data_IF_175614358021
#
_entry.id   IF_175614358021
#
_cell.length_a   1.000
_cell.length_b   1.000
_cell.length_c   1.000
_cell.angle_alpha   90.00
_cell.angle_beta   90.00
_cell.angle_gamma   90.00
#
_symmetry.space_group_name_H-M   'P 1'
#
loop_
_entity.id
_entity.type
_entity.pdbx_description
1 polymer ?
#
# COMPACT_ATOMS: atom_id res chain seq x y z
N UNK A 1 8.78 53.97 -46.27
CA UNK A 1 8.71 52.92 -46.91
C UNK A 1 7.80 51.97 -45.26
N UNK A 2 7.37 50.56 -45.53
CA UNK A 2 6.66 50.05 -44.50
C UNK A 2 7.70 49.55 -44.07
N UNK A 3 8.56 49.47 -43.10
CA UNK A 3 10.07 49.12 -42.38
C UNK A 3 9.57 47.86 -40.79
N UNK A 4 8.35 47.92 -41.47
CA UNK A 4 7.61 46.42 -40.35
C UNK A 4 8.15 44.55 -40.70
N UNK A 5 8.61 44.05 -40.54
CA UNK A 5 8.51 42.80 -40.98
C UNK A 5 6.75 42.54 -40.84
N UNK A 6 5.86 42.24 -41.94
CA UNK A 6 4.56 42.21 -42.24
C UNK A 6 4.05 41.35 -41.56
N UNK A 7 3.36 41.95 -40.61
CA UNK A 7 2.47 40.80 -39.29
C UNK A 7 2.19 39.76 -39.88
N UNK A 8 1.27 39.60 -41.33
CA UNK A 8 1.79 38.03 -42.20
C UNK A 8 2.95 37.35 -41.58
N UNK A 9 3.76 37.62 -42.09
CA UNK A 9 5.24 37.03 -42.15
C UNK A 9 5.38 36.37 -40.34
N UNK A 10 5.06 37.34 -39.66
CA UNK A 10 5.75 36.82 -38.10
C UNK A 10 4.34 35.82 -37.55
N UNK A 11 3.12 36.15 -38.42
CA UNK A 11 1.58 34.80 -38.26
C UNK A 11 2.26 33.45 -38.61
N UNK A 12 2.50 33.81 -40.75
CA UNK A 12 3.18 32.49 -40.57
C UNK A 12 4.21 32.09 -39.93
N UNK A 13 5.43 32.67 -40.03
CA UNK A 13 6.06 31.89 -38.30
C UNK A 13 5.76 31.48 -37.82
N UNK A 14 4.70 31.93 -36.83
CA UNK A 14 3.99 31.67 -35.40
C UNK A 14 3.51 30.50 -35.99
N UNK A 15 2.42 30.19 -36.85
CA UNK A 15 1.89 29.14 -37.09
C UNK A 15 2.79 27.94 -37.95
N UNK A 16 4.08 27.92 -38.75
CA UNK A 16 4.75 26.94 -38.52
C UNK A 16 5.33 26.57 -37.24
N UNK A 17 5.82 27.39 -36.28
CA UNK A 17 6.70 27.12 -35.57
C UNK A 17 5.53 25.92 -34.51
N UNK A 18 4.44 26.68 -34.52
CA UNK A 18 3.21 26.04 -33.71
C UNK A 18 2.93 24.59 -34.67
N UNK A 19 2.61 24.48 -35.47
CA UNK A 19 2.19 23.22 -36.24
C UNK A 19 3.44 22.06 -36.11
N UNK A 20 4.83 22.34 -36.28
CA UNK A 20 5.88 21.87 -36.12
C UNK A 20 6.12 21.36 -35.11
N UNK A 21 6.28 22.08 -33.86
CA UNK A 21 5.78 21.67 -32.37
C UNK A 21 4.88 20.55 -32.07
N UNK A 22 3.28 20.87 -32.60
CA UNK A 22 2.84 19.96 -32.40
C UNK A 22 2.57 18.52 -33.27
N UNK A 23 3.52 18.69 -34.37
CA UNK A 23 3.80 17.46 -35.08
C UNK A 23 4.83 16.56 -34.00
N UNK A 24 6.09 17.32 -33.82
CA UNK A 24 6.83 16.74 -33.00
C UNK A 24 6.72 16.21 -31.55
N UNK A 25 5.54 16.55 -30.96
CA UNK A 25 5.08 15.41 -30.06
C UNK A 25 4.08 14.50 -30.23
N UNK A 26 4.28 14.55 -31.87
CA UNK A 26 3.53 12.82 -31.79
C UNK A 26 4.20 11.53 -31.57
N UNK A 27 3.28 11.01 -31.75
CA UNK A 27 3.94 9.59 -32.02
C UNK A 27 4.58 8.43 -32.89
N UNK A 28 4.18 9.40 -34.12
CA UNK A 28 4.65 8.51 -35.44
C UNK A 28 5.76 9.47 -35.76
N UNK A 29 6.79 8.86 -35.84
CA UNK A 29 7.87 8.97 -36.80
C UNK A 29 7.97 9.82 -38.07
N UNK A 30 6.75 9.36 -38.66
CA UNK A 30 6.67 10.25 -40.17
C UNK A 30 6.19 11.70 -39.95
N UNK A 31 5.55 11.77 -39.06
CA UNK A 31 4.75 12.72 -37.87
C UNK A 31 5.98 14.14 -37.87
N UNK A 32 7.24 13.39 -37.00
CA UNK A 32 8.07 13.79 -36.06
C UNK A 32 9.04 14.59 -37.22
N UNK A 33 9.07 13.88 -38.00
CA UNK A 33 10.14 14.13 -39.41
C UNK A 33 9.06 15.41 -40.12
N UNK A 34 8.12 15.08 -40.26
CA UNK A 34 6.99 16.60 -41.00
C UNK A 34 7.32 17.69 -40.27
N UNK A 35 7.59 17.60 -38.65
CA UNK A 35 7.32 18.29 -37.69
C UNK A 35 8.72 19.39 -37.54
N UNK A 36 9.90 18.60 -37.86
CA UNK A 36 10.88 19.04 -38.23
C UNK A 36 11.84 19.84 -39.36
N UNK A 37 10.65 19.26 -40.71
CA UNK A 37 10.82 19.74 -41.50
C UNK A 37 9.94 21.34 -41.27
N UNK A 38 9.10 21.04 -40.90
CA UNK A 38 8.17 22.57 -40.58
C UNK A 38 9.13 23.15 -40.02
N UNK A 39 9.41 23.19 -38.58
CA UNK A 39 9.71 23.67 -37.68
C UNK A 39 11.23 24.34 -38.38
N UNK A 40 11.96 23.74 -39.65
CA UNK A 40 13.25 24.40 -40.04
C UNK A 40 12.92 25.05 -41.02
N UNK A 41 11.69 25.48 -41.60
CA UNK A 41 11.41 26.41 -42.39
C UNK A 41 10.53 27.41 -41.86
N UNK A 42 10.26 27.22 -40.37
CA UNK A 42 9.94 28.41 -39.82
C UNK A 42 10.94 29.37 -39.14
N UNK A 43 11.85 28.57 -38.36
CA UNK A 43 13.57 29.35 -38.03
C UNK A 43 13.81 29.84 -39.55
N UNK A 44 14.06 29.70 -40.86
CA UNK A 44 14.53 29.85 -41.29
C UNK A 44 13.67 31.46 -42.19
N UNK A 45 12.59 31.59 -41.87
CA UNK A 45 11.61 32.72 -42.42
C UNK A 45 12.03 33.81 -40.98
N UNK A 46 11.79 33.17 -39.92
CA UNK A 46 12.49 34.11 -38.64
C UNK A 46 13.75 34.71 -38.79
N UNK A 47 14.98 33.87 -39.64
CA UNK A 47 15.71 34.47 -39.34
C UNK A 47 16.00 35.15 -40.57
N UNK A 48 15.27 35.17 -41.43
CA UNK A 48 14.63 35.78 -42.95
C UNK A 48 14.13 37.54 -42.47
N UNK A 49 13.06 37.35 -41.72
CA UNK A 49 12.78 38.09 -40.86
C UNK A 49 13.29 39.39 -39.96
N UNK A 50 15.13 39.01 -39.30
CA UNK A 50 15.76 39.56 -39.17
C UNK A 50 16.76 40.68 -39.82
N UNK A 51 16.60 40.02 -41.33
CA UNK A 51 17.33 40.70 -42.28
C UNK A 51 16.90 42.37 -42.71
N UNK A 52 16.10 42.78 -42.28
CA UNK A 52 15.50 44.30 -42.33
C UNK A 52 14.68 44.55 -43.15
N UNK A 53 14.80 45.26 -44.09
CA UNK A 53 14.06 45.62 -45.41
C UNK A 53 14.41 44.96 -46.72
N UNK A 54 13.34 44.54 -47.34
CA UNK A 54 13.51 44.12 -49.05
C UNK A 54 14.25 45.06 -49.69
N UNK A 55 15.49 44.25 -49.80
CA UNK A 55 16.35 45.45 -51.04
C UNK A 55 16.56 44.79 -52.33
N UNK A 56 17.52 44.74 -53.35
CA UNK A 56 18.26 44.33 -54.66
C UNK A 56 18.81 43.10 -54.17
N UNK A 57 19.19 41.80 -54.78
CA UNK A 57 19.88 40.99 -54.80
C UNK A 57 21.57 41.36 -54.08
N UNK A 58 21.92 40.90 -52.96
CA UNK A 58 23.57 41.22 -53.02
C UNK A 58 24.84 40.49 -53.44
N UNK A 59 24.55 41.10 -54.65
CA UNK A 59 25.58 40.68 -55.86
C UNK A 59 26.27 41.84 -56.23
N UNK A 60 27.47 41.58 -56.17
CA UNK A 60 28.40 43.17 -56.48
C UNK A 60 27.57 43.17 -58.34
N UNK A 61 27.44 45.02 -58.46
CA UNK A 61 27.75 45.54 -59.49
C UNK A 61 25.95 45.38 -60.60
N UNK A 62 25.15 44.90 -59.20
CA UNK A 62 23.53 44.95 -60.12
C UNK A 62 23.12 45.50 -59.01
N UNK A 63 22.94 46.02 -58.25
CA UNK A 63 22.30 46.68 -56.87
C UNK A 63 23.54 47.76 -56.37
N UNK A 64 23.12 49.20 -56.08
CA UNK A 64 23.66 50.25 -54.86
C UNK A 64 24.08 49.50 -53.28
N UNK A 65 25.59 49.36 -53.29
CA UNK A 65 25.49 49.17 -51.84
C UNK A 65 24.45 49.19 -50.61
N UNK A 66 23.60 50.64 -50.49
CA UNK A 66 22.98 51.10 -49.72
C UNK A 66 21.57 50.44 -50.05
N UNK A 67 20.96 49.84 -50.99
CA UNK A 67 19.67 49.42 -51.61
C UNK A 67 19.87 47.89 -51.55
N UNK A 68 20.93 46.97 -51.29
CA UNK A 68 21.20 45.47 -50.97
C UNK A 68 20.34 45.20 -49.80
N UNK A 69 20.25 43.67 -50.26
CA UNK A 69 19.50 43.14 -48.50
C UNK A 69 20.69 42.50 -48.11
N UNK A 70 20.72 42.43 -46.77
CA UNK A 70 21.83 41.99 -45.62
C UNK A 70 21.83 40.22 -46.17
N UNK A 71 23.57 40.37 -46.27
CA UNK A 71 23.88 39.03 -47.51
C UNK A 71 24.43 38.04 -45.99
N UNK A 72 24.35 38.80 -44.56
CA UNK A 72 24.36 37.64 -42.94
C UNK A 72 23.37 36.79 -43.29
N UNK A 73 22.18 36.96 -43.41
CA UNK A 73 20.74 36.37 -42.99
C UNK A 73 21.34 35.03 -43.87
N UNK A 74 20.74 35.66 -45.02
CA UNK A 74 21.34 34.28 -46.71
C UNK A 74 21.75 33.48 -46.07
N UNK A 75 23.31 33.89 -45.87
CA UNK A 75 24.12 32.94 -45.88
C UNK A 75 24.34 31.97 -44.59
N UNK A 76 23.41 32.58 -43.85
CA UNK A 76 22.71 31.68 -42.52
C UNK A 76 21.89 30.48 -42.77
N UNK A 77 20.62 31.48 -43.69
CA UNK A 77 19.64 30.66 -43.85
C UNK A 77 20.00 29.12 -45.02
N UNK A 78 21.26 29.53 -45.84
CA UNK A 78 21.27 28.27 -46.84
C UNK A 78 22.25 27.24 -46.04
N UNK A 79 23.22 27.85 -44.79
CA UNK A 79 23.37 26.49 -44.14
C UNK A 79 22.74 25.54 -43.61
N UNK A 80 21.52 26.68 -42.46
CA UNK A 80 20.30 26.18 -42.22
C UNK A 80 19.57 24.92 -43.13
N UNK A 81 19.30 25.34 -44.11
CA UNK A 81 18.94 24.63 -45.06
C UNK A 81 19.22 23.42 -45.55
N UNK A 82 20.99 23.30 -45.62
CA UNK A 82 22.19 22.48 -45.46
C UNK A 82 21.95 21.23 -44.74
N UNK A 83 21.63 22.06 -43.46
CA UNK A 83 21.63 21.12 -42.18
C UNK A 83 20.25 20.37 -41.73
N UNK A 84 19.07 20.89 -42.36
CA UNK A 84 17.75 20.57 -41.92
C UNK A 84 18.01 19.65 -42.86
N UNK A 85 18.27 19.10 -44.61
CA UNK A 85 18.20 18.09 -45.40
C UNK A 85 18.82 17.05 -44.78
N UNK A 86 20.38 17.70 -43.88
CA UNK A 86 20.79 16.16 -43.80
C UNK A 86 20.11 15.48 -42.78
N UNK A 87 19.85 16.15 -41.74
CA UNK A 87 19.01 15.57 -40.63
C UNK A 87 18.12 15.19 -40.62
N UNK A 88 17.05 15.79 -41.86
CA UNK A 88 15.69 14.94 -42.62
C UNK A 88 15.95 14.07 -43.14
N UNK A 89 17.36 13.61 -43.36
CA UNK A 89 17.77 12.40 -44.66
C UNK A 89 18.07 10.96 -43.78
N UNK A 90 18.59 11.79 -42.45
CA UNK A 90 19.29 10.64 -41.21
C UNK A 90 18.14 10.08 -40.45
N UNK A 91 17.13 11.54 -40.39
CA UNK A 91 15.74 11.00 -39.57
C UNK A 91 14.80 9.60 -40.86
N UNK A 92 14.91 10.42 -41.94
CA UNK A 92 14.04 9.46 -43.00
C UNK A 92 14.52 7.80 -43.05
N UNK A 93 16.01 7.79 -42.94
CA UNK A 93 16.75 6.71 -43.09
C UNK A 93 16.66 5.89 -42.25
N UNK A 94 16.50 6.42 -40.61
CA UNK A 94 16.09 5.71 -39.14
C UNK A 94 14.49 5.69 -39.40
N UNK A 95 13.68 6.61 -39.75
CA UNK A 95 12.43 5.75 -40.19
C UNK A 95 12.17 4.84 -40.70
N UNK A 96 12.37 4.76 -42.07
CA UNK A 96 12.38 3.43 -43.37
C UNK A 96 13.11 2.44 -42.78
N UNK A 97 14.32 2.25 -41.62
CA UNK A 97 14.74 1.45 -41.04
C UNK A 97 14.00 0.89 -39.81
N UNK A 98 13.12 1.66 -39.23
CA UNK A 98 12.26 1.30 -37.97
C UNK A 98 11.47 0.45 -38.28
N UNK A 99 10.45 1.18 -39.74
CA UNK A 99 9.47 0.42 -40.33
C UNK A 99 9.54 -0.85 -40.86
N UNK A 100 10.92 -1.01 -41.07
CA UNK A 100 11.41 -2.63 -41.92
C UNK A 100 11.89 -3.05 -40.54
N UNK A 101 12.13 -2.65 -39.51
CA UNK A 101 11.98 -3.85 -38.47
C UNK A 101 10.54 -4.04 -37.88
N UNK A 102 9.83 -3.33 -37.49
CA UNK A 102 8.38 -3.09 -36.48
C UNK A 102 7.30 -3.25 -37.51
N UNK A 103 7.47 -2.98 -38.62
CA UNK A 103 6.03 -2.89 -39.59
C UNK A 103 5.00 -1.72 -39.39
N UNK A 104 5.47 -0.77 -38.32
CA UNK A 104 4.78 0.43 -38.29
C UNK A 104 5.86 1.51 -37.68
N UNK A 105 5.56 2.79 -38.03
CA UNK A 105 6.71 4.06 -37.49
C UNK A 105 6.15 4.81 -36.42
N UNK A 106 5.23 3.38 -35.51
CA UNK A 106 5.00 4.30 -34.02
C UNK A 106 6.31 4.28 -32.82
N UNK A 107 6.51 5.47 -32.55
CA UNK A 107 7.64 5.41 -31.12
C UNK A 107 6.93 4.53 -30.29
N UNK A 108 7.66 3.29 -29.72
CA UNK A 108 6.94 2.11 -28.69
C UNK A 108 7.89 2.93 -27.50
N UNK A 109 7.11 2.67 -25.99
CA UNK A 109 7.58 2.51 -25.09
C UNK A 109 8.23 1.49 -24.29
N UNK A 110 9.22 2.19 -23.60
CA UNK A 110 10.29 1.52 -23.25
C UNK A 110 9.37 -0.20 -22.63
N UNK A 111 10.08 -0.90 -22.83
CA UNK A 111 9.62 -1.90 -22.06
C UNK A 111 10.27 -2.06 -20.40
N UNK A 112 10.96 -1.90 -20.49
CA UNK A 112 12.10 -1.33 -19.06
C UNK A 112 11.11 -0.30 -18.01
N UNK A 113 10.48 0.78 -18.36
CA UNK A 113 9.73 1.80 -17.64
C UNK A 113 8.28 1.28 -17.69
N UNK A 114 7.56 0.47 -18.54
CA UNK A 114 6.00 -0.47 -18.70
C UNK A 114 6.59 -1.64 -17.23
N UNK A 115 7.68 -1.72 -16.72
CA UNK A 115 7.96 -2.88 -16.17
C UNK A 115 7.93 -1.93 -14.49
N UNK A 116 8.94 -0.92 -14.73
CA UNK A 116 8.91 -0.25 -13.38
C UNK A 116 7.87 0.29 -13.28
N UNK A 117 6.77 0.68 -13.80
CA UNK A 117 5.57 1.51 -13.42
C UNK A 117 4.77 0.04 -12.46
N UNK A 118 4.01 -1.15 -13.01
CA UNK A 118 3.92 -2.45 -12.76
C UNK A 118 4.62 -2.73 -11.65
N UNK A 119 5.50 -2.78 -11.68
CA UNK A 119 6.63 -3.13 -10.32
C UNK A 119 6.64 -2.31 -9.20
N UNK A 120 6.44 -1.14 -9.68
CA UNK A 120 6.08 -0.28 -7.98
C UNK A 120 4.43 -0.98 -7.11
N UNK A 121 3.56 -1.16 -8.52
CA UNK A 121 2.06 -2.04 -7.68
C UNK A 121 2.77 -3.06 -6.90
N UNK A 122 3.21 -4.11 -7.17
CA UNK A 122 3.91 -5.20 -6.42
C UNK A 122 4.43 -5.08 -5.24
N UNK A 123 5.46 -3.96 -5.29
CA UNK A 123 6.11 -3.25 -4.11
C UNK A 123 4.98 -3.00 -3.45
N UNK A 124 4.04 -1.82 -3.56
CA UNK A 124 3.20 -1.42 -2.61
C UNK A 124 2.41 -2.54 -1.97
N UNK A 125 1.65 -3.38 -2.75
CA UNK A 125 0.75 -4.49 -2.20
C UNK A 125 1.99 -5.13 -1.42
N UNK A 126 2.87 -5.86 -1.40
CA UNK A 126 3.74 -6.43 -0.14
C UNK A 126 4.12 -6.11 0.87
N UNK A 127 3.82 -3.52 0.57
CA UNK A 127 4.39 -3.58 2.08
C UNK A 127 3.25 -3.53 2.65
N UNK A 128 2.15 -3.19 2.11
CA UNK A 128 0.55 -3.30 2.99
C UNK A 128 0.76 -4.61 3.29
N UNK A 129 0.28 -5.97 2.82
CA UNK A 129 0.64 -6.94 3.28
C UNK A 129 1.50 -7.15 4.52
N UNK A 130 3.07 -6.82 4.87
CA UNK A 130 3.94 -6.77 5.50
C UNK A 130 3.06 -6.38 6.58
N UNK A 131 2.53 -5.11 6.53
CA UNK A 131 2.34 -4.21 7.45
C UNK A 131 1.29 -4.54 8.00
N UNK A 132 0.20 -4.87 7.77
CA UNK A 132 -1.27 -5.73 8.09
C UNK A 132 -0.52 -6.89 8.71
N UNK A 133 0.17 -7.69 8.59
CA UNK A 133 0.57 -8.82 9.11
C UNK A 133 1.37 -8.61 10.66
N UNK A 134 2.03 -7.59 10.67
CA UNK A 134 2.82 -7.26 12.10
C UNK A 134 1.55 -6.98 12.52
N UNK A 135 0.69 -6.16 12.21
CA UNK A 135 -0.76 -5.53 12.95
C UNK A 135 -0.78 -6.34 13.87
N UNK A 136 -1.23 -7.87 13.36
CA UNK A 136 -1.87 -8.62 13.77
C UNK A 136 -1.37 -9.40 14.35
N UNK A 137 -0.18 -9.36 14.42
CA UNK A 137 1.09 -10.10 15.55
C UNK A 137 1.61 -9.52 16.54
N UNK A 138 1.28 -7.71 16.66
CA UNK A 138 0.81 -7.41 17.51
C UNK A 138 -0.20 -7.26 17.96
N UNK A 139 -1.99 -7.54 17.81
CA UNK A 139 -3.07 -7.35 18.01
C UNK A 139 -2.57 -9.10 19.29
N UNK A 140 -2.21 -10.20 18.79
CA UNK A 140 -2.40 -11.48 19.13
C UNK A 140 -1.61 -11.27 20.57
N UNK A 141 0.05 -10.76 20.54
CA UNK A 141 0.24 -10.54 21.60
C UNK A 141 0.44 -9.72 22.91
N UNK A 142 -0.86 -8.85 22.09
CA UNK A 142 -1.59 -7.71 23.01
C UNK A 142 -2.62 -8.92 23.78
N UNK A 143 -3.45 -9.66 23.09
CA UNK A 143 -4.28 -10.18 23.68
C UNK A 143 -4.20 -11.32 24.76
N UNK A 144 -2.85 -12.07 24.36
CA UNK A 144 -2.57 -13.29 25.17
C UNK A 144 -1.81 -12.46 26.28
N UNK A 145 -0.98 -11.60 26.40
CA UNK A 145 -0.84 -10.93 28.04
C UNK A 145 -1.77 -10.26 28.63
N UNK A 146 -2.93 -10.23 28.00
CA UNK A 146 -4.20 -9.57 28.55
C UNK A 146 -5.12 -10.87 29.26
N UNK A 147 -5.14 -11.52 28.77
CA UNK A 147 -5.85 -13.19 28.96
C UNK A 147 -4.44 -14.07 30.13
N UNK A 148 -3.20 -13.67 29.92
CA UNK A 148 -2.47 -14.34 30.85
C UNK A 148 -2.57 -13.58 31.81
N UNK A 149 -2.66 -12.12 31.70
CA UNK A 149 -2.88 -10.87 33.92
C UNK A 149 -4.07 -11.33 33.89
N UNK A 150 -5.29 -12.23 33.40
CA UNK A 150 -6.58 -12.49 33.87
C UNK A 150 -6.83 -13.39 34.91
N UNK A 151 -5.94 -14.43 33.94
CA UNK A 151 -5.22 -15.73 34.98
C UNK A 151 -4.92 -15.73 36.03
N UNK A 152 -3.68 -15.22 35.90
CA UNK A 152 -2.61 -14.65 37.24
C UNK A 152 -3.44 -14.06 38.26
N UNK A 153 -4.37 -12.98 38.05
CA UNK A 153 -5.47 -12.17 38.84
C UNK A 153 -6.35 -13.31 39.62
N UNK A 154 -6.69 -14.73 38.58
CA UNK A 154 -7.66 -15.16 39.31
C UNK A 154 -6.80 -15.91 40.22
N UNK A 155 -5.94 -16.27 40.08
CA UNK A 155 -5.25 -17.02 41.06
C UNK A 155 -4.89 -16.68 42.52
N UNK A 156 -4.45 -15.11 42.40
CA UNK A 156 -4.07 -14.56 43.28
C UNK A 156 -5.78 -14.45 44.09
N UNK A 157 -6.28 -14.52 43.77
CA UNK A 157 -7.96 -14.59 44.62
C UNK A 157 -8.33 -15.89 44.87
N UNK A 158 -7.71 -16.95 44.32
CA UNK A 158 -8.04 -18.27 45.02
C UNK A 158 -7.50 -18.55 45.61
N UNK A 159 -5.72 -18.23 45.93
CA UNK A 159 -4.69 -18.32 46.74
C UNK A 159 -5.25 -17.41 48.17
N UNK A 160 -5.58 -15.99 48.26
CA UNK A 160 -6.87 -15.32 49.18
C UNK A 160 -7.78 -15.71 50.14
N UNK A 161 -8.47 -16.63 49.12
CA UNK A 161 -10.13 -17.21 49.49
C UNK A 161 -8.97 -18.96 49.99
N UNK A 162 -8.21 -19.32 49.54
CA UNK A 162 -7.87 -20.59 50.70
C UNK A 162 -6.94 -20.43 51.80
N UNK A 163 -6.44 -19.00 51.82
CA UNK A 163 -5.45 -18.45 52.79
C UNK A 163 -6.46 -17.97 53.72
N UNK A 164 -7.61 -17.78 53.47
CA UNK A 164 -8.56 -17.01 54.54
C UNK A 164 -9.77 -18.59 55.26
N UNK A 165 -9.74 -19.30 54.57
CA UNK A 165 -10.14 -20.63 55.04
C UNK A 165 -9.48 -21.11 55.69
N UNK A 166 -8.66 -21.36 55.40
CA UNK A 166 -7.39 -21.92 57.00
C UNK A 166 -7.73 -21.19 57.85
N UNK A 167 -7.48 -19.95 58.10
CA UNK A 167 -7.51 -18.95 59.06
C UNK A 167 -8.81 -18.95 59.46
N UNK A 168 -9.93 -19.33 59.61
CA UNK A 168 -11.19 -19.37 59.79
C UNK A 168 -11.31 -20.44 60.73
N UNK A 169 -10.50 -21.75 59.85
CA UNK A 169 -10.17 -23.21 60.31
C UNK A 169 -9.39 -23.37 61.85
N UNK A 170 -8.38 -22.34 61.91
CA UNK A 170 -7.43 -22.58 62.76
C UNK A 170 -7.84 -21.70 64.21
N UNK A 171 -8.84 -20.76 63.69
CA UNK A 171 -9.42 -19.97 64.91
C UNK A 171 -10.85 -21.20 65.14
N UNK A 172 -11.23 -21.13 64.89
CA UNK A 172 -12.70 -22.05 65.00
C UNK A 172 -11.92 -23.68 65.72
N UNK A 173 -10.64 -23.87 65.68
CA UNK A 173 -9.83 -24.88 66.11
C UNK A 173 -9.40 -24.07 67.72
N UNK A 174 -9.24 -23.05 67.79
CA UNK A 174 -8.31 -22.00 69.16
C UNK A 174 -9.69 -22.08 69.76
N UNK A 175 -10.98 -21.26 69.40
CA UNK A 175 -12.00 -21.53 69.91
C UNK A 175 -12.39 -22.92 70.40
N UNK A 176 -12.55 -23.52 70.01
CA UNK A 176 -13.11 -24.94 70.62
C UNK A 176 -11.41 -25.68 72.07
N UNK A 177 -10.30 -25.48 71.41
CA UNK A 177 -9.60 -25.62 72.95
C UNK A 177 -9.88 -24.27 74.25
N UNK A 178 -10.10 -23.35 74.08
CA UNK A 178 -10.13 -22.43 75.09
C UNK A 178 -11.79 -22.70 75.83
N UNK A 179 -12.85 -23.16 75.02
CA UNK A 179 -14.01 -23.28 75.69
C UNK A 179 -13.27 -24.67 76.52
N UNK A 180 -12.46 -25.61 76.07
CA UNK A 180 -12.23 -27.00 76.45
C UNK A 180 -11.46 -26.96 78.25
N UNK A 181 -10.66 -25.65 78.29
CA UNK A 181 -9.69 -25.43 79.39
C UNK A 181 -10.98 -24.82 80.52
N UNK A 182 -11.70 -24.28 80.63
CA UNK A 182 -12.69 -24.14 81.48
C UNK A 182 -13.39 -24.90 81.70
N UNK A 183 -13.37 -26.49 81.30
CA UNK A 183 -14.82 -27.42 81.79
C UNK A 183 -13.85 -28.37 82.79
N UNK A 184 -15.02 -28.38 84.18
CA UNK A 184 -14.69 -29.43 84.93
C UNK A 184 -14.55 -30.83 84.40
N UNK A 185 -13.82 -31.86 85.22
CA UNK A 185 -13.72 -33.30 84.80
C UNK A 185 -15.14 -34.07 84.14
N UNK A 186 -16.00 -33.54 84.80
CA UNK A 186 -16.98 -34.31 84.36
C UNK A 186 -18.16 -33.30 83.50
N UNK A 187 -18.11 -32.55 83.20
CA UNK A 187 -18.11 -31.54 82.18
C UNK A 187 -17.83 -31.37 81.00
N UNK A 188 -16.60 -31.64 81.20
CA UNK A 188 -15.76 -32.35 79.69
C UNK A 188 -15.68 -33.51 79.76
N UNK A 189 -16.01 -35.11 80.05
CA UNK A 189 -16.56 -36.42 79.81
C UNK A 189 -18.05 -36.01 79.13
N UNK A 190 -19.35 -35.12 79.75
CA UNK A 190 -20.35 -34.66 78.87
C UNK A 190 -20.46 -34.03 77.55
N UNK A 191 -19.19 -32.65 77.85
CA UNK A 191 -18.96 -31.84 76.76
C UNK A 191 -18.45 -33.26 75.75
N UNK A 192 -17.21 -34.12 75.28
CA UNK A 192 -16.49 -34.24 75.10
C UNK A 192 -17.40 -35.49 74.15
N UNK A 193 -18.11 -36.33 75.17
CA UNK A 193 -19.49 -37.27 74.51
C UNK A 193 -20.27 -36.47 73.46
N UNK A 194 -20.96 -35.44 73.99
CA UNK A 194 -22.13 -34.68 73.38
C UNK A 194 -21.28 -33.62 72.15
N UNK A 195 -20.19 -33.56 72.26
CA UNK A 195 -19.52 -33.07 71.06
C UNK A 195 -18.75 -34.13 70.36
N UNK A 196 -18.11 -34.99 70.99
CA UNK A 196 -18.30 -36.17 70.17
C UNK A 196 -18.98 -36.22 69.15
N UNK A 197 -20.40 -36.09 69.67
CA UNK A 197 -21.19 -37.02 68.77
C UNK A 197 -21.89 -35.21 67.74
N UNK A 198 -21.15 -33.86 68.38
CA UNK A 198 -21.39 -33.04 67.20
C UNK A 198 -20.77 -32.75 66.43
N UNK A 199 -19.32 -33.39 67.22
CA UNK A 199 -18.13 -33.09 66.07
C UNK A 199 -18.32 -34.24 64.95
N UNK A 200 -18.97 -35.45 65.32
CA UNK A 200 -19.06 -36.30 64.56
C UNK A 200 -20.12 -36.28 63.17
N UNK A 201 -21.21 -35.46 63.72
CA UNK A 201 -22.30 -34.82 63.23
C UNK A 201 -21.66 -33.33 62.01
N UNK A 202 -20.65 -32.87 62.56
CA UNK A 202 -20.59 -31.37 62.13
C UNK A 202 -19.12 -32.03 61.23
N UNK A 203 -18.35 -33.28 61.51
CA UNK A 203 -17.57 -33.50 60.69
C UNK A 203 -17.95 -34.56 59.60
N UNK A 204 -19.42 -35.14 59.28
CA UNK A 204 -20.10 -35.34 58.71
C UNK A 204 -20.65 -34.66 57.52
N UNK A 205 -21.08 -33.85 58.71
CA UNK A 205 -21.97 -31.89 57.97
C UNK A 205 -20.90 -31.59 56.91
N UNK A 206 -19.63 -31.24 57.52
CA UNK A 206 -18.38 -30.97 56.45
C UNK A 206 -17.78 -31.72 55.66
N UNK A 207 -17.69 -32.62 55.68
CA UNK A 207 -17.79 -34.20 54.81
C UNK A 207 -18.78 -33.60 53.55
N UNK A 208 -19.98 -33.55 54.36
CA UNK A 208 -21.34 -33.44 53.47
C UNK A 208 -20.98 -32.43 52.38
N UNK A 209 -20.35 -30.84 52.83
CA UNK A 209 -19.64 -29.74 52.48
C UNK A 209 -18.76 -29.92 51.92
N UNK A 210 -17.94 -30.67 51.85
CA UNK A 210 -16.44 -30.92 51.21
C UNK A 210 -17.06 -31.67 50.04
N UNK A 211 -18.02 -32.91 50.26
CA UNK A 211 -18.33 -33.50 49.03
C UNK A 211 -19.28 -32.54 48.14
N UNK A 212 -19.70 -31.58 48.56
CA UNK A 212 -20.90 -31.11 47.75
C UNK A 212 -19.44 -29.53 46.56
N UNK A 213 -18.89 -29.10 47.66
CA UNK A 213 -18.03 -27.95 47.12
C UNK A 213 -17.55 -28.61 45.86
N UNK A 214 -16.74 -29.97 46.38
CA UNK A 214 -15.91 -31.08 45.21
C UNK A 214 -16.81 -30.94 44.08
N UNK A 215 -18.31 -31.21 44.09
CA UNK A 215 -18.98 -31.92 43.10
C UNK A 215 -19.00 -30.26 42.29
N UNK A 216 -19.51 -29.18 42.91
CA UNK A 216 -19.57 -28.04 42.22
C UNK A 216 -18.64 -27.73 41.42
N UNK A 217 -17.11 -27.36 42.70
CA UNK A 217 -15.81 -26.62 41.53
C UNK A 217 -15.66 -28.20 40.34
N UNK A 218 -15.69 -29.42 40.54
CA UNK A 218 -15.67 -30.25 39.63
C UNK A 218 -16.42 -30.01 38.39
N UNK A 219 -17.53 -29.59 38.88
CA UNK A 219 -18.54 -29.16 37.58
C UNK A 219 -18.07 -27.86 37.05
N UNK A 220 -17.71 -26.92 38.10
CA UNK A 220 -17.06 -25.49 37.55
C UNK A 220 -15.92 -25.49 36.20
N UNK A 221 -15.12 -26.80 37.01
CA UNK A 221 -13.93 -26.73 35.93
C UNK A 221 -14.13 -27.81 34.63
N UNK A 222 -14.77 -28.37 34.70
CA UNK A 222 -15.95 -28.87 33.71
C UNK A 222 -16.34 -28.07 32.35
N UNK A 223 -16.95 -26.95 33.04
CA UNK A 223 -18.06 -25.61 32.13
C UNK A 223 -16.88 -25.05 31.69
N UNK A 224 -15.67 -24.93 32.53
CA UNK A 224 -14.46 -23.54 31.99
C UNK A 224 -13.93 -24.14 31.13
N UNK A 225 -13.49 -25.73 31.49
CA UNK A 225 -12.68 -26.12 30.00
C UNK A 225 -13.73 -26.65 28.94
N UNK A 226 -15.07 -26.77 29.10
CA UNK A 226 -15.99 -26.60 27.78
C UNK A 226 -16.07 -25.22 27.04
N UNK A 227 -15.79 -23.77 28.04
CA UNK A 227 -16.18 -23.11 27.22
C UNK A 227 -14.89 -22.34 26.62
N UNK A 228 -13.87 -22.84 27.34
CA UNK A 228 -11.89 -22.97 26.59
C UNK A 228 -12.29 -23.45 25.42
N UNK A 229 -12.49 -24.52 25.07
CA UNK A 229 -12.51 -25.57 24.12
C UNK A 229 -13.48 -24.60 23.01
N UNK A 230 -14.67 -23.97 23.46
CA UNK A 230 -15.88 -23.08 22.72
C UNK A 230 -14.84 -21.97 22.56
N UNK A 231 -14.66 -21.30 23.02
CA UNK A 231 -13.52 -20.04 22.80
C UNK A 231 -12.62 -20.07 21.50
N UNK A 232 -11.86 -21.13 21.94
CA UNK A 232 -11.30 -21.83 20.55
C UNK A 232 -11.28 -22.40 18.98
N UNK A 233 -12.78 -22.56 19.42
CA UNK A 233 -13.51 -22.94 18.34
C UNK A 233 -13.92 -21.93 17.31
N UNK A 234 -14.78 -21.08 18.22
CA UNK A 234 -15.38 -20.09 17.55
C UNK A 234 -13.71 -19.21 16.82
N UNK A 235 -12.87 -18.97 18.02
CA UNK A 235 -11.32 -18.08 16.57
C UNK A 235 -11.08 -19.21 15.73
N UNK A 236 -10.69 -20.36 15.75
CA UNK A 236 -10.35 -21.28 15.02
C UNK A 236 -11.33 -20.38 13.61
N UNK A 237 -12.41 -20.74 14.00
CA UNK A 237 -13.32 -20.26 12.39
C UNK A 237 -13.59 -18.72 12.48
N UNK A 238 -13.27 -18.10 12.79
CA UNK A 238 -12.95 -16.93 12.40
C UNK A 238 -12.20 -16.50 11.49
N UNK A 239 -10.77 -17.03 12.48
CA UNK A 239 -9.63 -16.71 11.52
C UNK A 239 -9.58 -17.67 10.17
N UNK A 240 -10.26 -18.71 9.98
CA UNK A 240 -10.56 -19.12 8.66
C UNK A 240 -11.59 -18.90 8.03
N UNK A 241 -12.38 -18.28 8.70
CA UNK A 241 -13.33 -17.21 7.32
C UNK A 241 -12.25 -15.69 7.09
N UNK A 242 -11.77 -15.34 7.96
CA UNK A 242 -11.13 -14.57 7.39
C UNK A 242 -9.75 -14.91 6.45
N UNK A 243 -9.03 -15.56 6.30
CA UNK A 243 -8.60 -16.10 5.46
C UNK A 243 -8.62 -16.27 3.96
N UNK A 244 -10.05 -16.61 4.38
CA UNK A 244 -10.90 -17.78 3.06
C UNK A 244 -11.77 -15.93 2.59
N UNK A 245 -12.24 -15.01 3.19
CA UNK A 245 -12.32 -13.61 2.73
C UNK A 245 -11.28 -12.87 2.04
N UNK A 246 -10.20 -13.02 2.10
CA UNK A 246 -8.56 -12.56 2.03
C UNK A 246 -8.38 -13.40 1.30
N UNK A 247 -8.07 -14.86 0.99
CA UNK A 247 -8.09 -15.13 -0.68
C UNK A 247 -9.28 -15.19 -1.90
N UNK A 248 -10.33 -14.69 -1.63
CA UNK A 248 -11.63 -14.36 -2.94
C UNK A 248 -10.94 -13.07 -3.07
N UNK A 249 -10.54 -12.32 -1.66
CA UNK A 249 -10.46 -11.16 -2.33
C UNK A 249 -9.52 -10.65 -3.38
N UNK A 250 -8.11 -11.18 -3.23
CA UNK A 250 -7.02 -11.77 -3.75
C UNK A 250 -7.12 -11.95 -5.37
N UNK A 251 -8.18 -12.95 -5.43
CA UNK A 251 -8.76 -13.51 -6.35
C UNK A 251 -9.59 -12.60 -7.38
N UNK A 252 -10.06 -11.73 -6.65
CA UNK A 252 -11.18 -10.98 -7.44
C UNK A 252 -10.86 -9.99 -7.87
N UNK A 253 -8.92 -9.30 -7.17
CA UNK A 253 -8.33 -8.38 -7.52
C UNK A 253 -7.63 -8.47 -8.71
N UNK A 254 -6.94 -10.01 -8.94
CA UNK A 254 -6.56 -10.70 -10.15
C UNK A 254 -7.11 -10.76 -11.34
N UNK A 255 -8.49 -10.94 -10.79
CA UNK A 255 -9.80 -11.30 -12.29
C UNK A 255 -9.72 -10.20 -12.87
N UNK A 256 -9.80 -8.56 -11.89
CA UNK A 256 -9.88 -7.47 -12.31
C UNK A 256 -8.71 -6.70 -13.20
N UNK A 257 -7.59 -7.21 -12.67
CA UNK A 257 -6.24 -6.89 -13.33
C UNK A 257 -6.05 -7.71 -14.48
N UNK A 258 -6.36 -8.54 -14.62
CA UNK A 258 -6.35 -9.54 -15.93
C UNK A 258 -7.43 -9.36 -17.20
N UNK A 259 -8.82 -8.58 -16.72
CA UNK A 259 -9.51 -8.26 -17.62
C UNK A 259 -9.19 -6.75 -17.84
N UNK A 260 -8.88 -5.85 -17.04
CA UNK A 260 -8.12 -4.70 -17.57
C UNK A 260 -6.83 -4.89 -18.67
N UNK A 261 -5.93 -6.16 -18.38
CA UNK A 261 -4.58 -6.42 -19.47
C UNK A 261 -5.32 -7.07 -20.92
N UNK A 262 -6.32 -7.53 -20.64
CA UNK A 262 -7.19 -8.07 -21.59
C UNK A 262 -8.10 -6.99 -22.54
N UNK A 263 -8.29 -5.74 -21.87
CA UNK A 263 -9.23 -4.76 -22.36
C UNK A 263 -8.09 -4.06 -23.04
N UNK A 264 -7.04 -3.92 -22.34
CA UNK A 264 -5.84 -3.14 -23.34
C UNK A 264 -5.36 -3.25 -24.61
N UNK A 265 -5.11 -5.21 -24.37
CA UNK A 265 -4.68 -5.86 -25.97
C UNK A 265 -6.03 -6.15 -26.51
N UNK A 266 -7.21 -5.83 -26.37
CA UNK A 266 -8.49 -5.53 -27.05
C UNK A 266 -8.84 -3.87 -28.15
N UNK A 267 -8.36 -2.78 -27.31
CA UNK A 267 -8.39 -1.65 -28.35
C UNK A 267 -7.61 -1.07 -29.01
N UNK A 268 -7.98 -0.98 -30.10
CA UNK A 268 -7.96 -0.42 -31.19
C UNK A 268 -7.67 -1.24 -32.48
N UNK A 269 -8.80 -1.44 -33.01
CA UNK A 269 -8.80 -1.13 -34.47
C UNK A 269 -9.48 -0.22 -35.20
#
# INVERSE_FOLDING_TARGET
>A
MNDTPTILLIAVVGVLVAAGVTLLLERSLTRILLGVVLLGNGVNLMILSTGGAAGGPPLLGLTPAGEMSDPLPQAMILTAIVITLGVTAFLLAMAYRSWQLQGHDEVQDDAEDRRIATGGERRRMRQHIRAQKRALRRAVRAQRSALEAQIDAQDEREEAERAAIREQIAQARRDLEERLEGADDEARVRLLDTQAADVHATVEEARRRMRQARHELAEHLRCDRENERRLRRELRQRIRAQRRQLRAGIRAERERLARAEDSDMQGVD
#
